data_IF_980085997001
#
_entry.id   IF_980085997001
#
_cell.length_a   1.000
_cell.length_b   1.000
_cell.length_c   1.000
_cell.angle_alpha   90.00
_cell.angle_beta   90.00
_cell.angle_gamma   90.00
#
_symmetry.space_group_name_H-M   'P 1'
#
loop_
_entity.id
_entity.type
_entity.pdbx_description
1 polymer ?
#
# COMPACT_ATOMS: atom_id res chain seq x y z
N UNK A 1 8.00 48.53 -73.27
CA UNK A 1 9.44 49.50 -72.40
C UNK A 1 8.83 49.32 -71.03
N UNK A 2 10.22 50.13 -70.33
CA UNK A 2 9.87 51.26 -69.25
C UNK A 2 8.79 50.28 -67.83
N UNK A 3 9.00 50.26 -66.62
CA UNK A 3 10.45 49.71 -65.97
C UNK A 3 9.72 49.66 -64.44
N UNK A 4 10.48 48.85 -63.79
CA UNK A 4 11.09 48.88 -62.17
C UNK A 4 10.04 49.02 -61.01
N UNK A 5 10.06 48.50 -59.97
CA UNK A 5 10.50 48.82 -58.57
C UNK A 5 8.99 48.92 -57.83
N UNK A 6 8.71 47.96 -57.08
CA UNK A 6 7.76 48.05 -55.48
C UNK A 6 7.00 47.39 -54.86
N UNK A 7 7.08 46.65 -53.82
CA UNK A 7 6.58 46.23 -52.89
C UNK A 7 5.73 45.06 -52.76
N UNK A 8 6.12 44.08 -53.35
CA UNK A 8 5.22 42.76 -52.93
C UNK A 8 5.50 42.42 -51.13
N UNK A 9 4.61 41.90 -50.10
CA UNK A 9 3.46 40.89 -50.76
C UNK A 9 2.43 41.13 -49.12
N UNK A 10 1.35 41.16 -49.62
CA UNK A 10 0.13 41.02 -48.39
C UNK A 10 0.43 40.39 -47.24
N UNK A 11 -0.24 40.49 -45.88
CA UNK A 11 -0.43 39.74 -45.30
C UNK A 11 -1.52 38.80 -44.95
N UNK A 12 -1.79 37.34 -45.37
CA UNK A 12 -2.82 36.84 -44.98
C UNK A 12 -2.57 35.72 -44.14
N UNK A 13 -3.81 35.07 -43.65
CA UNK A 13 -3.96 33.46 -42.86
C UNK A 13 -3.29 32.79 -41.86
N UNK A 14 -3.84 32.25 -40.71
CA UNK A 14 -4.44 31.37 -39.96
C UNK A 14 -2.91 30.66 -39.27
N UNK A 15 -3.98 30.09 -37.83
CA UNK A 15 -3.33 29.33 -37.18
C UNK A 15 -3.00 28.19 -36.85
N UNK A 16 -2.29 27.40 -35.97
CA UNK A 16 -3.08 27.58 -34.37
C UNK A 16 -1.88 27.01 -33.48
N UNK A 17 -2.27 26.97 -32.42
CA UNK A 17 -1.95 26.83 -31.42
C UNK A 17 -1.68 25.34 -30.20
N UNK A 18 0.21 25.11 -29.97
CA UNK A 18 0.22 24.18 -28.72
C UNK A 18 1.90 23.42 -28.48
N UNK A 19 2.29 23.27 -27.18
CA UNK A 19 2.88 22.54 -26.36
C UNK A 19 4.43 21.94 -26.61
N UNK A 20 4.89 21.70 -25.75
CA UNK A 20 5.74 20.55 -25.14
C UNK A 20 7.51 21.56 -25.61
N UNK A 21 8.45 20.93 -24.49
CA UNK A 21 8.38 20.01 -23.72
C UNK A 21 10.05 20.28 -22.83
N UNK A 22 10.16 19.76 -21.57
CA UNK A 22 11.42 19.04 -20.68
C UNK A 22 12.63 20.38 -20.17
N UNK A 23 13.16 19.82 -19.42
CA UNK A 23 13.61 19.52 -18.12
C UNK A 23 14.53 20.08 -16.96
N UNK A 24 14.60 19.96 -15.99
CA UNK A 24 15.62 19.58 -15.04
C UNK A 24 16.61 20.89 -14.73
N UNK A 25 17.26 21.04 -13.61
CA UNK A 25 17.26 20.54 -12.16
C UNK A 25 18.08 21.64 -11.83
N UNK A 26 18.32 21.89 -10.64
CA UNK A 26 17.89 21.23 -9.19
C UNK A 26 18.42 21.42 -7.30
N UNK A 27 17.65 21.04 -6.33
CA UNK A 27 18.52 21.79 -4.95
C UNK A 27 18.60 22.78 -4.33
N UNK A 28 18.81 22.91 -2.83
CA UNK A 28 18.08 22.43 -1.71
C UNK A 28 17.93 22.99 -0.62
N UNK A 29 16.79 22.74 0.16
CA UNK A 29 17.03 22.96 1.94
C UNK A 29 16.62 24.48 2.93
N UNK A 30 16.05 23.74 3.88
CA UNK A 30 16.08 25.16 4.94
C UNK A 30 15.36 25.87 4.57
N UNK A 31 14.28 26.46 5.65
CA UNK A 31 13.77 25.55 7.18
C UNK A 31 12.11 25.91 7.32
N UNK A 32 11.70 24.75 7.72
CA UNK A 32 11.47 24.30 8.50
C UNK A 32 11.47 25.60 9.91
N UNK A 33 10.40 26.10 10.21
CA UNK A 33 9.56 25.97 11.68
C UNK A 33 8.35 26.67 11.38
N UNK A 34 6.89 25.87 11.16
CA UNK A 34 6.07 26.66 11.88
C UNK A 34 4.81 24.81 12.88
N UNK A 35 5.94 24.71 13.76
CA UNK A 35 5.25 22.95 14.22
C UNK A 35 4.16 23.70 14.60
N UNK A 36 2.82 23.83 14.23
CA UNK A 36 1.36 23.56 14.70
C UNK A 36 0.87 22.18 15.12
N UNK A 37 1.24 21.84 15.95
CA UNK A 37 0.68 20.90 16.79
C UNK A 37 -0.98 20.92 17.05
N UNK A 38 -1.70 20.98 16.15
CA UNK A 38 -3.38 20.44 16.80
C UNK A 38 -3.20 19.52 17.50
N UNK A 39 -2.82 19.38 19.17
CA UNK A 39 -3.33 18.79 19.67
C UNK A 39 -4.88 18.38 20.44
N UNK A 40 -5.66 19.51 19.94
CA UNK A 40 -6.96 18.90 20.09
C UNK A 40 -7.57 18.48 19.53
N UNK A 41 -7.38 18.29 17.44
CA UNK A 41 -7.99 17.04 16.65
C UNK A 41 -7.75 15.67 17.18
N UNK A 42 -6.41 15.34 17.42
CA UNK A 42 -6.11 14.22 17.85
C UNK A 42 -7.19 13.44 19.19
N UNK A 43 -7.44 14.02 20.23
CA UNK A 43 -8.39 13.72 21.09
C UNK A 43 -9.90 13.79 20.81
N UNK A 44 -10.07 14.43 19.94
CA UNK A 44 -11.59 14.25 19.38
C UNK A 44 -11.63 13.47 18.47
N UNK A 45 -10.74 13.54 17.50
CA UNK A 45 -10.28 11.79 16.82
C UNK A 45 -10.58 10.66 17.68
N UNK A 46 -10.18 10.53 18.46
CA UNK A 46 -9.94 9.19 19.51
C UNK A 46 -11.46 8.74 20.13
N UNK A 47 -12.07 10.02 21.03
CA UNK A 47 -13.58 9.84 21.00
C UNK A 47 -14.68 9.59 19.88
N UNK A 48 -14.19 10.38 18.48
CA UNK A 48 -14.87 9.84 17.31
C UNK A 48 -14.65 8.46 17.23
N UNK A 49 -13.69 7.81 17.32
CA UNK A 49 -12.78 6.63 16.95
C UNK A 49 -13.88 5.39 17.22
N UNK A 50 -13.69 5.63 19.03
CA UNK A 50 -14.23 4.70 19.67
C UNK A 50 -15.78 4.96 19.77
N UNK A 51 -16.27 5.81 19.23
CA UNK A 51 -17.85 5.80 18.96
C UNK A 51 -18.03 5.30 17.46
N UNK A 52 -17.35 5.26 16.56
CA UNK A 52 -17.26 4.64 15.09
C UNK A 52 -17.22 3.22 15.42
N UNK A 53 -16.15 2.69 16.28
CA UNK A 53 -16.15 1.38 16.51
C UNK A 53 -17.10 0.55 17.29
N UNK A 54 -17.63 1.17 18.39
CA UNK A 54 -18.50 0.87 19.02
C UNK A 54 -20.23 0.78 18.39
N UNK A 55 -20.24 1.58 17.29
CA UNK A 55 -21.61 1.33 16.34
C UNK A 55 -21.35 0.27 15.33
N UNK A 56 -20.22 0.31 14.83
CA UNK A 56 -19.49 -0.72 14.02
C UNK A 56 -19.59 -2.23 14.56
N UNK A 57 -19.64 -2.77 15.89
CA UNK A 57 -19.39 -3.39 16.65
C UNK A 57 -20.98 -3.93 16.71
N UNK A 58 -22.35 -3.33 16.41
CA UNK A 58 -23.50 -3.51 16.69
C UNK A 58 -24.09 -3.84 15.28
N UNK A 59 -23.38 -3.84 13.93
CA UNK A 59 -23.85 -4.47 12.97
C UNK A 59 -23.26 -5.98 12.66
N UNK A 60 -24.10 -6.49 11.83
CA UNK A 60 -23.74 -7.92 11.50
C UNK A 60 -22.69 -8.01 10.24
N UNK A 61 -22.09 -8.94 10.59
CA UNK A 61 -20.74 -9.59 9.24
C UNK A 61 -20.72 -9.16 8.03
N UNK A 62 -22.54 -8.92 7.26
CA UNK A 62 -22.32 -8.31 6.11
C UNK A 62 -22.40 -6.85 6.00
N UNK A 63 -23.14 -6.07 6.77
CA UNK A 63 -23.06 -4.52 6.96
C UNK A 63 -21.71 -4.48 7.54
N UNK A 64 -20.57 -4.84 8.30
CA UNK A 64 -19.36 -4.68 8.26
C UNK A 64 -18.84 -4.68 7.17
N UNK A 65 -19.09 -5.78 6.30
CA UNK A 65 -17.80 -6.26 5.27
C UNK A 65 -18.30 -5.15 3.90
N UNK A 66 -19.86 -4.68 3.92
CA UNK A 66 -19.92 -3.26 2.91
C UNK A 66 -19.65 -2.60 3.06
N UNK A 67 -19.76 -2.13 4.85
CA UNK A 67 -19.00 -0.32 4.98
C UNK A 67 -17.26 -0.77 4.50
N UNK A 68 -16.75 -1.88 5.58
CA UNK A 68 -15.61 -1.33 5.07
C UNK A 68 -14.87 -1.60 3.50
N UNK A 69 -15.44 -2.49 2.67
CA UNK A 69 -15.62 -2.26 1.00
C UNK A 69 -15.56 -0.74 1.18
N UNK A 70 -16.53 0.08 1.15
CA UNK A 70 -16.97 1.28 1.17
C UNK A 70 -15.69 2.08 1.78
N UNK A 71 -15.32 1.91 2.60
CA UNK A 71 -13.90 2.91 3.00
C UNK A 71 -12.57 2.71 2.16
N UNK A 72 -12.42 1.67 2.10
CA UNK A 72 -11.20 1.05 0.72
C UNK A 72 -11.41 1.72 -0.11
N UNK A 73 -12.63 1.48 -0.98
CA UNK A 73 -13.38 2.41 -2.31
C UNK A 73 -12.66 4.07 -2.16
N UNK A 74 -12.55 4.62 -0.63
CA UNK A 74 -12.17 6.08 -0.79
C UNK A 74 -10.38 6.10 -0.23
N UNK A 75 -10.01 5.61 -0.16
CA UNK A 75 -8.38 5.41 0.07
C UNK A 75 -7.83 5.63 -0.66
N UNK A 76 -6.36 6.05 -1.10
CA UNK A 76 -5.33 6.13 -1.64
C UNK A 76 -4.49 4.76 -1.93
N UNK A 77 -4.06 4.68 -3.03
CA UNK A 77 -2.93 3.02 -3.63
C UNK A 77 -1.93 2.65 -2.15
N UNK A 78 -1.58 3.72 -1.52
CA UNK A 78 -0.60 3.91 -1.23
C UNK A 78 -0.97 3.13 0.58
N UNK A 79 -2.35 3.61 1.09
CA UNK A 79 -3.09 3.02 2.13
C UNK A 79 -3.38 1.83 1.94
N UNK A 80 -4.00 1.30 0.81
CA UNK A 80 -4.23 0.16 0.40
C UNK A 80 -3.00 -0.99 0.88
N UNK A 81 -2.05 -0.52 -0.04
CA UNK A 81 -0.51 -1.30 0.06
C UNK A 81 -0.58 -1.27 1.75
N UNK A 82 -0.60 -0.62 2.68
CA UNK A 82 -0.21 -0.66 4.38
C UNK A 82 -1.59 -1.75 4.83
N UNK A 83 -2.82 -1.47 4.31
CA UNK A 83 -3.47 -2.22 4.79
C UNK A 83 -3.34 -4.02 4.02
N UNK A 84 -3.24 -3.99 3.33
CA UNK A 84 -2.75 -4.92 2.79
C UNK A 84 -1.78 -6.01 3.39
N UNK A 85 -0.83 -5.21 3.64
CA UNK A 85 0.17 -5.73 4.89
C UNK A 85 0.04 -6.11 6.06
N UNK A 86 -0.90 -5.53 6.33
CA UNK A 86 -1.72 -5.69 7.84
C UNK A 86 -2.80 -6.98 7.60
N UNK A 87 -3.19 -6.46 6.92
CA UNK A 87 -4.18 -7.88 6.56
C UNK A 87 -3.63 -9.00 6.39
N UNK A 88 -2.40 -9.35 5.94
CA UNK A 88 -1.92 -10.83 5.15
C UNK A 88 -0.94 -11.75 6.34
N UNK A 89 -0.71 -11.16 8.00
CA UNK A 89 -0.99 -11.63 9.11
C UNK A 89 -1.90 -12.19 9.51
N UNK A 90 -3.34 -11.61 9.33
CA UNK A 90 -4.35 -11.74 10.06
C UNK A 90 -5.34 -12.59 8.77
N UNK A 91 -4.99 -13.11 7.75
CA UNK A 91 -4.91 -14.03 7.05
C UNK A 91 -4.40 -15.29 6.76
N UNK A 92 -3.37 -15.63 6.66
CA UNK A 92 -2.15 -15.94 6.80
C UNK A 92 -2.70 -17.02 8.18
N UNK A 93 -2.66 -18.22 7.91
CA UNK A 93 -2.58 -19.46 8.94
C UNK A 93 -1.21 -20.53 9.10
N UNK A 94 -0.45 -20.30 10.30
CA UNK A 94 0.20 -21.30 10.51
C UNK A 94 0.13 -22.35 10.67
N UNK A 95 0.57 -23.48 9.78
CA UNK A 95 0.25 -24.30 9.63
C UNK A 95 1.35 -25.34 10.37
N UNK A 96 2.64 -25.08 10.37
CA UNK A 96 3.46 -26.32 11.17
C UNK A 96 3.29 -26.04 12.71
N UNK A 97 3.51 -24.92 13.03
CA UNK A 97 3.16 -24.18 15.00
C UNK A 97 2.14 -24.94 15.21
N UNK A 98 0.70 -24.89 14.02
CA UNK A 98 -0.29 -25.25 14.60
C UNK A 98 -0.88 -26.74 14.16
N UNK A 99 -0.02 -27.49 13.61
CA UNK A 99 0.06 -28.85 14.07
C UNK A 99 1.03 -29.83 14.76
N UNK A 100 2.46 -29.37 15.08
CA UNK A 100 3.54 -29.13 16.69
C UNK A 100 2.32 -29.24 17.88
N UNK A 101 1.77 -28.17 17.96
CA UNK A 101 0.59 -27.71 19.02
C UNK A 101 -0.60 -28.39 19.24
N UNK A 102 -0.63 -29.84 18.02
CA UNK A 102 -1.20 -30.28 18.13
C UNK A 102 -1.22 -31.96 17.92
N UNK A 103 0.72 -32.32 18.71
CA UNK A 103 1.12 -33.75 18.23
C UNK A 103 0.61 -34.17 16.60
N UNK A 104 0.73 -33.15 15.98
CA UNK A 104 0.51 -33.81 14.55
C UNK A 104 1.86 -33.54 13.84
N UNK A 105 3.25 -33.56 14.64
CA UNK A 105 4.04 -33.19 14.23
C UNK A 105 4.68 -33.65 12.58
N UNK A 106 4.51 -35.39 12.68
CA UNK A 106 4.16 -36.06 11.35
C UNK A 106 3.85 -35.51 10.11
N UNK A 107 2.59 -34.93 10.38
CA UNK A 107 1.97 -34.46 9.40
C UNK A 107 2.88 -32.75 8.80
N UNK A 108 3.13 -32.20 9.83
CA UNK A 108 3.92 -31.14 9.47
C UNK A 108 5.43 -31.07 8.87
N UNK A 109 6.14 -32.42 9.64
CA UNK A 109 7.37 -32.87 8.46
C UNK A 109 7.21 -33.78 7.26
N UNK A 110 5.80 -33.70 6.92
CA UNK A 110 5.52 -34.26 5.68
C UNK A 110 5.15 -33.32 4.82
N UNK A 111 4.47 -32.37 5.43
CA UNK A 111 4.89 -30.75 4.45
C UNK A 111 6.04 -30.26 4.34
N UNK A 112 6.90 -30.00 5.22
CA UNK A 112 8.15 -29.37 5.15
C UNK A 112 8.93 -30.82 4.13
N UNK A 113 8.76 -31.93 4.11
CA UNK A 113 9.53 -32.83 3.10
C UNK A 113 9.32 -32.82 1.71
N UNK A 114 8.78 -31.24 1.28
CA UNK A 114 8.02 -31.15 -0.11
C UNK A 114 8.82 -30.27 -0.39
N UNK A 115 9.85 -29.58 0.55
CA UNK A 115 10.13 -28.42 0.24
C UNK A 115 11.82 -28.63 -0.59
N UNK A 116 12.72 -28.18 -1.26
CA UNK A 116 13.90 -28.52 -2.13
C UNK A 116 14.44 -27.98 -0.71
N UNK A 117 16.00 -28.24 -0.88
CA UNK A 117 17.08 -28.03 0.40
C UNK A 117 17.27 -26.50 0.62
N UNK A 118 17.32 -25.71 -0.10
CA UNK A 118 17.12 -24.27 0.12
C UNK A 118 15.85 -23.63 0.49
N UNK A 119 14.53 -23.87 0.74
CA UNK A 119 13.55 -23.58 0.98
C UNK A 119 13.24 -24.41 2.53
N UNK A 120 14.02 -25.32 2.65
CA UNK A 120 14.30 -26.13 4.26
C UNK A 120 15.11 -25.44 4.62
N UNK A 121 16.53 -24.81 4.43
CA UNK A 121 17.05 -24.37 5.35
C UNK A 121 16.31 -22.42 5.22
N UNK A 122 15.89 -21.93 4.88
CA UNK A 122 14.91 -21.01 4.68
C UNK A 122 13.22 -21.27 5.65
N UNK A 123 13.53 -22.56 6.51
CA UNK A 123 11.99 -23.21 7.16
C UNK A 123 12.73 -23.04 8.66
N UNK A 124 13.89 -22.98 8.53
CA UNK A 124 14.89 -23.12 10.23
C UNK A 124 14.90 -21.37 10.48
N UNK A 125 15.11 -20.79 9.73
CA UNK A 125 14.72 -19.14 10.29
C UNK A 125 13.45 -18.36 10.19
N UNK A 126 12.39 -19.36 10.42
CA UNK A 126 10.87 -18.77 10.40
C UNK A 126 10.20 -18.67 11.97
N UNK A 127 10.48 -19.56 12.89
CA UNK A 127 10.37 -19.12 14.56
C UNK A 127 10.64 -20.54 15.18
N UNK A 128 10.99 -21.25 16.86
CA UNK A 128 11.46 -21.49 16.98
C UNK A 128 10.51 -22.78 17.19
N UNK A 129 9.02 -22.80 16.85
CA UNK A 129 8.26 -23.68 16.86
C UNK A 129 8.28 -24.65 15.17
N UNK A 130 8.78 -23.79 14.35
CA UNK A 130 9.39 -24.52 13.06
C UNK A 130 10.35 -24.94 12.72
N UNK A 131 11.78 -24.51 13.64
CA UNK A 131 12.65 -25.21 14.25
C UNK A 131 12.57 -26.19 14.77
N UNK A 132 12.00 -26.72 15.94
CA UNK A 132 11.70 -27.77 16.63
C UNK A 132 11.31 -28.77 15.67
N UNK A 133 10.17 -28.63 14.82
CA UNK A 133 9.91 -29.50 13.44
C UNK A 133 10.78 -30.00 12.65
N UNK A 134 11.97 -29.37 11.97
CA UNK A 134 12.83 -29.81 11.54
C UNK A 134 14.13 -30.31 12.14
N UNK A 135 14.38 -30.25 13.31
CA UNK A 135 15.69 -31.29 14.24
C UNK A 135 15.09 -31.86 14.86
N UNK A 136 13.74 -32.74 14.44
CA UNK A 136 13.65 -34.22 15.18
C UNK A 136 13.39 -35.62 14.59
#
# INVERSE_FOLDING_TARGET
>A
MTTNSGNDINPDEHSPMLTSTSSSSSNCLSAFINSHTNKNSTNDYEKISERFLTIFSTWDDREQLIFVENLLKRMHNHQHGQINTFLLPMLQRDFIGQLEARGLEHIAEKILGYLDDQSLVSTELVCHDWYHVISA
#
